data_IF_139525199672
#
_entry.id   IF_139525199672
#
_cell.length_a   1.000
_cell.length_b   1.000
_cell.length_c   1.000
_cell.angle_alpha   90.00
_cell.angle_beta   90.00
_cell.angle_gamma   90.00
#
_symmetry.space_group_name_H-M   'P 1'
#
loop_
_entity.id
_entity.type
_entity.pdbx_description
1 polymer ?
#
# COMPACT_ATOMS: atom_id res chain seq x y z
N UNK A 1 8.18 15.69 18.65
CA UNK A 1 7.86 14.37 18.90
C UNK A 1 7.90 12.98 18.07
N UNK A 2 9.15 12.34 18.76
CA UNK A 2 9.66 11.00 17.30
C UNK A 2 8.49 10.53 17.72
N UNK A 3 7.78 9.90 16.93
CA UNK A 3 6.72 8.63 16.74
C UNK A 3 7.61 7.71 16.81
N UNK A 4 8.08 6.41 17.75
CA UNK A 4 8.65 5.33 17.87
C UNK A 4 8.37 4.80 16.78
N UNK A 5 9.79 4.46 16.44
CA UNK A 5 10.14 3.66 15.03
C UNK A 5 9.89 2.22 15.23
N UNK A 6 8.65 1.54 15.34
CA UNK A 6 8.34 0.11 15.16
C UNK A 6 7.29 -0.41 14.69
N UNK A 7 6.26 0.52 14.79
CA UNK A 7 5.13 -0.33 14.32
C UNK A 7 4.48 0.39 13.46
N UNK A 8 4.10 -0.97 12.72
CA UNK A 8 3.49 -1.09 11.21
C UNK A 8 2.09 -0.44 10.76
N UNK A 9 1.83 0.01 9.71
CA UNK A 9 0.26 0.58 9.01
C UNK A 9 -0.87 -0.31 9.56
N UNK A 10 -1.40 0.09 10.86
CA UNK A 10 -2.30 -1.14 11.60
C UNK A 10 -3.77 -0.75 10.66
N UNK A 11 -4.54 -1.82 10.34
CA UNK A 11 -5.80 -1.84 10.33
C UNK A 11 -6.84 -2.44 11.40
N UNK A 12 -7.96 -1.38 11.61
CA UNK A 12 -9.19 -1.88 12.45
C UNK A 12 -10.41 -2.19 12.06
N UNK A 13 -10.03 -2.84 10.67
CA UNK A 13 -11.31 -2.94 10.60
C UNK A 13 -11.36 -3.35 8.43
N UNK A 14 -12.68 -3.26 8.00
CA UNK A 14 -12.68 -3.53 6.99
C UNK A 14 -14.04 -2.82 6.66
N UNK A 15 -13.86 -1.34 5.70
CA UNK A 15 -14.62 -1.05 4.97
C UNK A 15 -15.49 -1.99 3.65
N UNK A 16 -17.02 -1.35 3.40
CA UNK A 16 -17.13 -1.85 1.65
C UNK A 16 -17.07 -0.25 0.53
N UNK A 17 -16.29 -1.61 -0.44
CA UNK A 17 -15.89 -0.77 -1.22
C UNK A 17 -16.64 -1.40 -2.74
N UNK A 18 -16.81 -0.59 -4.07
CA UNK A 18 -17.66 -0.75 -4.83
C UNK A 18 -16.97 -1.33 -6.07
N UNK A 19 -15.77 -0.51 -6.40
CA UNK A 19 -15.09 -0.62 -7.59
C UNK A 19 -13.32 -0.13 -7.16
N UNK A 20 -12.79 0.24 -7.90
CA UNK A 20 -11.29 0.20 -7.65
C UNK A 20 -11.15 1.37 -9.63
N UNK A 21 -10.51 2.34 -9.27
CA UNK A 21 -9.78 2.62 -10.88
C UNK A 21 -8.06 2.83 -10.55
N UNK A 22 -8.01 2.15 -11.77
CA UNK A 22 -6.18 2.19 -11.75
C UNK A 22 -5.38 2.83 -12.74
N UNK A 23 -5.06 3.89 -12.78
CA UNK A 23 -4.03 4.65 -13.35
C UNK A 23 -2.66 4.66 -13.69
N UNK A 24 -2.44 4.41 -14.51
CA UNK A 24 -0.51 4.93 -14.91
C UNK A 24 0.07 5.54 -15.89
N UNK A 25 0.72 6.43 -15.24
CA UNK A 25 1.77 7.20 -16.77
C UNK A 25 3.25 7.48 -16.26
N UNK A 26 3.96 7.95 -16.71
CA UNK A 26 5.13 8.45 -17.27
C UNK A 26 6.35 9.15 -16.12
N UNK A 27 5.44 9.29 -14.74
CA UNK A 27 5.47 10.23 -13.73
C UNK A 27 5.46 9.65 -12.92
N UNK A 28 4.23 8.96 -12.56
CA UNK A 28 3.59 8.31 -11.85
C UNK A 28 3.37 6.60 -11.84
N UNK A 29 4.48 5.99 -11.27
CA UNK A 29 4.74 4.24 -11.54
C UNK A 29 2.49 3.86 -11.47
N UNK A 30 2.66 4.27 -10.52
CA UNK A 30 0.81 3.56 -10.26
C UNK A 30 0.17 4.58 -9.49
N UNK A 31 -1.21 4.73 -9.81
CA UNK A 31 -2.18 5.44 -8.54
C UNK A 31 -3.36 4.61 -8.84
N UNK A 32 -3.91 4.02 -7.65
CA UNK A 32 -5.05 3.68 -7.31
C UNK A 32 -5.97 4.21 -6.72
N UNK A 33 -7.42 4.34 -7.18
CA UNK A 33 -8.43 5.02 -6.03
C UNK A 33 -9.40 4.05 -5.75
N UNK A 34 -10.14 3.72 -4.87
CA UNK A 34 -10.97 2.89 -4.24
C UNK A 34 -12.42 3.85 -4.33
N UNK A 35 -13.15 2.97 -5.23
CA UNK A 35 -14.35 4.09 -5.48
C UNK A 35 -15.45 3.86 -3.46
N UNK A 36 -15.03 4.96 -2.91
CA UNK A 36 -15.62 4.96 -1.57
C UNK A 36 -16.33 6.80 -1.51
N UNK A 37 -17.01 6.52 -0.62
CA UNK A 37 -17.57 7.77 -0.68
C UNK A 37 -16.91 8.42 0.61
N UNK A 38 -16.39 9.59 0.12
CA UNK A 38 -15.26 10.58 0.46
C UNK A 38 -16.16 11.50 1.25
N UNK A 39 -15.58 11.76 2.34
CA UNK A 39 -16.58 12.89 3.01
C UNK A 39 -15.78 14.08 3.54
N UNK A 40 -14.30 13.96 3.31
CA UNK A 40 -13.65 15.66 3.54
C UNK A 40 -12.29 15.34 2.49
N UNK A 41 -11.23 15.85 2.10
CA UNK A 41 -10.12 15.70 1.73
C UNK A 41 -9.23 14.63 2.52
N UNK A 42 -8.68 13.70 1.94
CA UNK A 42 -8.10 12.58 2.58
C UNK A 42 -6.98 12.93 3.39
N UNK A 43 -6.84 11.84 4.48
CA UNK A 43 -5.15 12.10 5.23
C UNK A 43 -4.24 11.00 4.75
N UNK A 44 -3.45 11.58 4.93
CA UNK A 44 -2.37 11.04 3.90
C UNK A 44 -1.12 10.65 4.23
N UNK A 45 -0.71 9.13 4.37
CA UNK A 45 -0.03 8.53 4.73
C UNK A 45 1.35 8.41 3.36
N UNK A 46 2.40 8.99 4.29
CA UNK A 46 3.56 8.86 3.40
C UNK A 46 4.82 7.61 4.18
N UNK A 47 4.96 6.55 2.88
CA UNK A 47 6.07 5.82 3.52
C UNK A 47 7.13 5.61 2.63
N UNK A 48 7.95 5.32 3.78
CA UNK A 48 9.46 5.83 2.40
C UNK A 48 10.10 4.41 2.88
N UNK A 49 10.95 3.76 2.49
CA UNK A 49 12.02 2.86 2.26
C UNK A 49 13.37 3.62 2.89
N UNK A 50 13.86 3.14 3.72
CA UNK A 50 15.48 3.69 3.75
C UNK A 50 16.37 3.59 2.95
N UNK A 51 16.09 2.17 2.19
CA UNK A 51 16.60 1.86 1.13
C UNK A 51 16.69 2.40 0.09
N UNK A 52 15.14 2.40 -0.55
CA UNK A 52 14.52 2.70 -1.75
C UNK A 52 13.62 2.47 -1.76
N UNK A 53 12.60 3.29 -2.84
CA UNK A 53 10.85 3.28 -3.07
C UNK A 53 10.23 4.06 -2.03
N UNK A 54 8.99 4.50 -2.34
CA UNK A 54 8.57 5.72 -1.34
C UNK A 54 6.56 5.57 -2.32
N UNK A 55 5.74 5.50 -1.22
CA UNK A 55 4.72 5.32 -1.86
C UNK A 55 3.35 6.57 -0.92
N UNK A 56 2.77 6.77 -1.13
CA UNK A 56 1.49 7.24 -0.48
C UNK A 56 0.18 6.80 -0.55
N UNK A 57 -0.37 6.50 0.41
CA UNK A 57 -1.84 6.18 1.55
C UNK A 57 -2.55 7.01 1.25
N UNK A 58 -3.70 7.28 0.44
CA UNK A 58 -4.95 8.06 0.93
C UNK A 58 -6.09 7.82 1.84
N UNK A 59 -6.51 7.87 3.14
CA UNK A 59 -7.24 7.58 4.30
C UNK A 59 -8.14 8.51 4.50
N UNK A 60 -9.68 7.89 4.22
CA UNK A 60 -11.04 8.96 4.38
C UNK A 60 -10.35 9.25 6.37
N UNK A 61 -10.87 10.63 6.47
CA UNK A 61 -10.85 11.16 7.46
C UNK A 61 -11.71 10.83 8.86
N UNK A 62 -12.51 10.51 8.02
CA UNK A 62 -13.90 9.99 9.07
C UNK A 62 -14.11 8.33 9.64
N UNK A 63 -14.23 7.63 8.35
CA UNK A 63 -13.99 6.29 8.85
C UNK A 63 -12.53 5.74 8.82
N UNK A 64 -11.48 5.94 8.48
CA UNK A 64 -10.64 5.72 8.35
C UNK A 64 -10.34 4.66 7.29
N UNK A 65 -11.16 4.17 6.13
CA UNK A 65 -11.05 3.27 4.86
C UNK A 65 -9.82 3.51 3.89
N UNK A 66 -9.19 3.09 3.68
CA UNK A 66 -7.90 3.39 2.75
C UNK A 66 -8.89 3.14 1.34
N UNK A 67 -8.73 4.73 0.49
CA UNK A 67 -9.34 5.39 -0.03
C UNK A 67 -8.18 5.50 -2.11
N UNK A 68 -7.04 5.88 -1.49
CA UNK A 68 -6.01 5.59 -2.66
C UNK A 68 -4.60 5.50 -2.16
N UNK A 69 -4.43 4.79 -3.03
CA UNK A 69 -2.57 4.22 -3.15
C UNK A 69 -1.78 4.94 -4.07
N UNK A 70 -0.58 5.39 -4.45
CA UNK A 70 0.47 5.85 -5.28
C UNK A 70 1.85 5.41 -4.82
N UNK A 71 2.43 4.66 -6.18
CA UNK A 71 3.38 4.57 -6.09
C UNK A 71 4.56 6.06 -6.49
N UNK A 72 5.20 6.53 -5.75
CA UNK A 72 5.83 7.53 -6.29
C UNK A 72 7.30 7.33 -7.06
N UNK A 73 7.74 6.62 -5.76
CA UNK A 73 8.92 6.08 -6.40
C UNK A 73 8.77 4.69 -6.09
N UNK A 74 9.05 3.82 -7.41
CA UNK A 74 8.92 1.94 -7.55
C UNK A 74 9.67 1.56 -6.24
N UNK A 75 9.44 0.58 -5.22
CA UNK A 75 10.39 -0.02 -4.19
C UNK A 75 11.37 -1.04 -4.92
N UNK A 76 12.41 -1.31 -4.91
CA UNK A 76 13.27 -2.71 -5.30
C UNK A 76 12.85 -3.97 -5.23
N UNK A 77 12.88 -5.07 -5.97
CA UNK A 77 12.26 -6.11 -5.67
C UNK A 77 12.57 -6.91 -5.20
N UNK A 78 11.66 -8.13 -4.22
CA UNK A 78 11.82 -8.84 -3.63
C UNK A 78 12.71 -9.51 -3.69
N UNK A 79 13.82 -9.97 -2.54
CA UNK A 79 15.06 -10.96 -2.97
C UNK A 79 14.28 -11.99 -2.08
N UNK A 80 12.96 -11.56 -1.08
CA UNK A 80 12.74 -12.67 -0.10
C UNK A 80 12.27 -13.67 -0.58
N UNK A 81 11.41 -13.95 -2.04
CA UNK A 81 10.67 -14.82 -2.97
C UNK A 81 9.10 -14.80 -1.77
N UNK A 82 8.72 -13.42 -1.59
CA UNK A 82 7.43 -13.56 -0.80
C UNK A 82 6.11 -13.74 -1.45
N UNK A 83 5.21 -14.41 -1.22
CA UNK A 83 4.27 -14.77 -2.52
C UNK A 83 2.82 -14.50 -1.50
N UNK A 84 1.86 -14.46 -2.18
CA UNK A 84 0.39 -14.19 -1.70
C UNK A 84 -0.37 -15.35 -1.89
N UNK A 85 0.10 -16.56 -2.64
CA UNK A 85 -0.39 -17.90 -2.82
C UNK A 85 -1.31 -18.52 -1.17
N UNK A 86 -2.61 -18.94 -1.65
CA UNK A 86 -3.14 -19.26 -0.24
C UNK A 86 -4.00 -18.67 0.75
N UNK A 87 -3.49 -17.42 0.67
CA UNK A 87 -4.08 -16.14 1.57
C UNK A 87 -5.81 -16.16 1.36
N UNK A 88 -6.47 -16.79 2.69
CA UNK A 88 -7.56 -16.21 2.38
C UNK A 88 -8.76 -15.13 2.04
N UNK A 89 -9.12 -15.14 1.28
CA UNK A 89 -10.14 -13.71 0.52
C UNK A 89 -11.18 -13.16 1.23
N UNK A 90 -11.72 -12.12 1.61
CA UNK A 90 -12.51 -11.52 2.01
C UNK A 90 -12.82 -10.21 1.15
N UNK A 91 -13.81 -9.47 0.63
CA UNK A 91 -14.25 -8.50 -0.31
C UNK A 91 -14.25 -7.15 1.14
N UNK A 92 -14.01 -6.33 0.36
CA UNK A 92 -13.66 -4.61 0.99
C UNK A 92 -12.29 -4.14 0.63
N UNK A 93 -11.89 -2.89 1.61
CA UNK A 93 -10.65 -2.34 1.66
C UNK A 93 -10.31 -1.95 3.22
N UNK A 94 -9.15 -1.99 3.57
CA UNK A 94 -8.97 -1.87 5.09
C UNK A 94 -9.06 -0.73 5.64
N UNK A 95 -9.72 -0.41 6.81
CA UNK A 95 -9.82 0.91 7.84
C UNK A 95 -8.43 0.42 8.53
N UNK A 96 -7.97 1.92 8.05
CA UNK A 96 -6.37 1.64 8.76
C UNK A 96 -6.93 2.86 10.02
N UNK A 97 -5.81 2.95 11.02
CA UNK A 97 -6.08 3.29 12.57
C UNK A 97 -5.75 4.68 12.39
N UNK A 98 -6.64 5.71 12.63
CA UNK A 98 -6.67 7.38 12.42
C UNK A 98 -5.46 7.61 13.76
N UNK A 99 -5.06 7.01 14.78
CA UNK A 99 -4.75 7.72 16.03
C UNK A 99 -2.94 7.92 15.88
N UNK A 100 -2.80 7.76 14.31
CA UNK A 100 -1.49 8.02 14.03
C UNK A 100 -1.62 9.43 13.26
N UNK A 101 -2.74 10.43 13.26
CA UNK A 101 -2.65 11.69 13.03
C UNK A 101 -2.37 12.48 13.84
N UNK A 102 -1.88 13.44 14.36
CA UNK A 102 -2.06 14.19 15.26
C UNK A 102 -3.83 15.02 14.80
N UNK A 103 -4.33 14.81 15.80
CA UNK A 103 -5.94 15.67 15.98
C UNK A 103 -5.65 16.46 17.21
N UNK A 104 -6.35 17.60 16.59
CA UNK A 104 -6.64 18.85 17.01
C UNK A 104 -7.71 18.91 18.72
N UNK A 105 -7.08 19.06 20.07
CA UNK A 105 -8.07 18.89 20.93
C UNK A 105 -9.04 19.68 21.12
N UNK A 106 -10.19 20.34 21.01
CA UNK A 106 -10.88 20.99 20.96
C UNK A 106 -12.23 20.24 21.18
N UNK A 107 -12.98 21.00 21.46
CA UNK A 107 -14.38 20.13 22.45
C UNK A 107 -15.22 19.56 21.18
N UNK A 108 -15.37 19.93 20.07
CA UNK A 108 -16.51 19.33 19.59
C UNK A 108 -16.17 19.18 17.69
N UNK A 109 -14.93 19.07 17.25
CA UNK A 109 -14.52 18.51 16.12
C UNK A 109 -13.19 17.29 15.78
N UNK A 110 -13.50 16.60 15.33
CA UNK A 110 -12.53 15.71 14.21
C UNK A 110 -11.62 16.04 13.37
N UNK A 111 -11.05 17.68 13.83
CA UNK A 111 -9.93 18.17 12.83
C UNK A 111 -8.29 17.34 12.95
N UNK A 112 -8.11 17.05 11.81
CA UNK A 112 -6.57 16.96 11.90
C UNK A 112 -5.75 18.34 12.08
N UNK A 113 -4.87 18.08 12.94
CA UNK A 113 -3.57 19.48 13.35
C UNK A 113 -2.44 19.12 12.47
N UNK A 114 -2.38 18.11 11.30
CA UNK A 114 -2.01 17.83 10.32
C UNK A 114 -2.23 16.96 9.39
N UNK A 115 -2.27 16.52 8.06
CA UNK A 115 -3.29 15.56 7.41
C UNK A 115 -1.78 14.60 6.70
N UNK A 116 -0.68 15.02 6.95
CA UNK A 116 0.41 14.33 6.65
C UNK A 116 1.29 13.89 7.35
N UNK A 117 1.12 12.42 7.50
CA UNK A 117 2.00 11.42 8.48
C UNK A 117 3.43 10.76 7.22
N UNK A 118 4.15 11.10 7.43
CA UNK A 118 5.54 9.89 7.47
C UNK A 118 5.98 9.25 8.17
N UNK A 119 6.17 7.61 7.53
CA UNK A 119 6.63 6.59 8.49
C UNK A 119 7.93 5.93 7.55
N UNK A 120 8.96 6.02 8.17
CA UNK A 120 9.92 4.47 7.24
C UNK A 120 9.44 2.60 8.03
N UNK A 121 9.56 2.52 6.84
CA UNK A 121 9.20 1.11 6.83
C UNK A 121 9.79 0.42 5.39
N UNK A 122 10.55 -0.74 5.36
CA UNK A 122 10.96 -1.20 4.20
C UNK A 122 9.45 -1.44 3.35
N UNK A 123 10.04 -1.92 2.35
CA UNK A 123 9.21 -1.27 1.14
C UNK A 123 10.23 -2.56 0.14
N UNK A 124 9.03 -3.47 -0.69
CA UNK A 124 9.25 -3.94 -1.68
C UNK A 124 8.75 -4.28 -2.56
N UNK A 125 8.69 -4.73 -3.89
CA UNK A 125 8.07 -4.83 -4.90
C UNK A 125 7.95 -6.34 -5.68
N UNK A 126 7.16 -7.02 -6.17
CA UNK A 126 7.17 -8.21 -6.77
C UNK A 126 6.00 -8.68 -8.16
N UNK A 127 6.67 -8.93 -8.87
CA UNK A 127 5.52 -9.20 -9.94
C UNK A 127 5.32 -10.77 -10.02
N UNK A 128 4.21 -11.01 -10.15
CA UNK A 128 3.78 -12.21 -10.13
C UNK A 128 2.42 -12.51 -10.78
N UNK A 129 1.93 -13.47 -11.61
CA UNK A 129 0.83 -13.84 -12.28
C UNK A 129 0.29 -12.84 -12.91
N UNK A 130 1.05 -11.53 -13.48
CA UNK A 130 0.39 -10.33 -14.18
C UNK A 130 0.06 -9.68 -13.17
N UNK A 131 0.13 -9.45 -11.79
CA UNK A 131 -0.26 -8.38 -10.95
C UNK A 131 1.18 -7.80 -10.42
N UNK A 132 1.60 -6.74 -9.86
CA UNK A 132 2.62 -6.36 -9.34
C UNK A 132 1.93 -6.04 -7.23
N UNK A 133 2.64 -6.41 -6.81
CA UNK A 133 2.49 -6.30 -5.36
C UNK A 133 3.55 -5.35 -4.73
N UNK A 134 2.97 -4.40 -3.99
CA UNK A 134 3.74 -3.54 -3.31
C UNK A 134 3.78 -4.15 -1.65
N UNK A 135 4.74 -4.71 -0.89
CA UNK A 135 5.28 -5.12 0.71
C UNK A 135 5.68 -4.21 1.16
N UNK A 136 4.62 -3.70 2.16
CA UNK A 136 5.13 -3.03 3.02
C UNK A 136 5.17 -3.45 4.57
N UNK A 137 6.34 -3.36 4.79
CA UNK A 137 7.28 -4.04 6.23
C UNK A 137 7.29 -5.40 5.78
N UNK A 138 7.46 -5.80 7.24
CA UNK A 138 7.56 -7.38 7.42
C UNK A 138 6.46 -8.47 8.10
N UNK A 139 6.02 -9.27 7.75
CA UNK A 139 5.12 -10.23 8.43
C UNK A 139 4.32 -11.54 7.63
N UNK A 140 3.64 -12.19 8.32
CA UNK A 140 2.96 -13.22 7.96
C UNK A 140 1.36 -13.15 7.41
N UNK A 141 1.60 -12.83 6.21
CA UNK A 141 -0.06 -12.38 5.78
C UNK A 141 -1.51 -13.34 6.56
N UNK A 142 -2.20 -13.04 6.53
CA UNK A 142 -3.37 -13.66 7.26
C UNK A 142 -4.65 -13.34 6.41
N UNK A 143 -4.78 -12.19 5.64
CA UNK A 143 -6.30 -12.29 5.07
C UNK A 143 -6.02 -10.94 3.59
N UNK A 144 -6.57 -11.34 2.18
CA UNK A 144 -6.69 -10.51 1.27
C UNK A 144 -8.19 -9.81 1.26
N UNK A 145 -8.01 -8.33 1.75
CA UNK A 145 -8.96 -7.86 1.20
C UNK A 145 -9.11 -7.30 -0.19
N UNK A 146 -10.01 -7.89 -1.07
CA UNK A 146 -10.18 -7.73 -2.44
C UNK A 146 -11.41 -6.90 -2.64
N UNK A 147 -10.72 -6.35 -3.64
CA UNK A 147 -11.99 -5.54 -4.28
C UNK A 147 -12.18 -5.35 -6.33
N UNK A 148 -12.85 -5.83 -6.95
CA UNK A 148 -11.91 -6.16 -8.29
C UNK A 148 -10.91 -7.12 -8.29
N UNK A 149 -9.53 -6.72 -8.90
CA UNK A 149 -8.65 -7.14 -9.18
C UNK A 149 -7.59 -6.91 -8.48
N UNK A 150 -8.11 -5.70 -7.63
CA UNK A 150 -6.81 -5.35 -6.31
C UNK A 150 -7.18 -6.23 -5.03
N UNK A 151 -6.19 -6.82 -4.26
CA UNK A 151 -6.14 -7.16 -2.98
C UNK A 151 -5.35 -5.91 -2.36
N UNK A 152 -5.57 -5.90 -0.81
CA UNK A 152 -4.96 -5.51 -0.02
C UNK A 152 -4.61 -6.39 1.21
N UNK A 153 -3.44 -7.03 1.69
CA UNK A 153 -2.84 -7.95 2.42
C UNK A 153 -2.69 -7.64 4.22
N UNK A 154 -3.69 -7.99 4.90
CA UNK A 154 -3.37 -8.08 6.51
C UNK A 154 -2.80 -8.93 6.59
N UNK A 155 -1.52 -8.85 7.89
CA UNK A 155 -1.01 -9.83 8.86
C UNK A 155 -1.33 -10.37 9.79
N UNK A 156 -1.21 -10.87 10.38
CA UNK A 156 -1.85 -11.49 11.87
C UNK A 156 -1.57 -10.88 12.62
N UNK A 157 -0.99 -9.93 12.77
CA UNK A 157 -1.45 -8.63 13.71
C UNK A 157 -1.87 -7.58 13.39
N UNK A 158 -2.25 -7.65 12.51
CA UNK A 158 -3.71 -6.68 11.83
C UNK A 158 -2.72 -5.06 11.12
N UNK A 159 -1.30 -5.20 10.93
CA UNK A 159 -0.76 -4.58 9.95
C UNK A 159 -0.92 -4.80 8.39
N UNK A 160 -0.64 -3.63 7.97
CA UNK A 160 -1.46 -3.60 6.44
C UNK A 160 0.32 -4.10 5.89
N UNK A 161 0.11 -4.95 5.29
CA UNK A 161 1.37 -5.62 4.72
C UNK A 161 1.67 -6.07 2.94
N UNK A 162 0.47 -5.44 2.08
CA UNK A 162 0.67 -5.82 0.74
C UNK A 162 -0.25 -5.13 0.05
N UNK A 163 -0.09 -4.58 -0.90
CA UNK A 163 -1.30 -4.21 -2.08
C UNK A 163 -0.71 -4.62 -3.51
N UNK A 164 -1.90 -5.31 -4.02
CA UNK A 164 -1.40 -6.28 -5.07
C UNK A 164 -2.02 -5.60 -6.34
N UNK A 165 -2.04 -5.31 -7.18
CA UNK A 165 -2.85 -4.88 -8.38
C UNK A 165 -1.87 -5.09 -9.71
N UNK A 166 -3.11 -5.39 -10.68
CA UNK A 166 -3.15 -5.84 -12.01
C UNK A 166 -2.01 -4.89 -12.42
N UNK A 167 -0.84 -5.07 -13.11
CA UNK A 167 0.41 -5.22 -14.10
C UNK A 167 0.01 -4.46 -15.04
N UNK A 168 0.05 -3.24 -15.58
CA UNK A 168 -0.39 -2.41 -16.55
C UNK A 168 1.16 -3.05 -17.72
N UNK A 169 0.95 -3.81 -18.33
CA UNK A 169 2.37 -4.37 -18.68
C UNK A 169 2.89 -3.07 -20.33
N UNK A 170 2.23 -1.92 -20.20
CA UNK A 170 2.25 -1.05 -21.05
C UNK A 170 3.08 0.10 -20.45
N UNK A 171 3.25 0.22 -18.92
CA UNK A 171 3.89 0.59 -18.11
C UNK A 171 4.99 -0.01 -17.71
N UNK A 172 5.36 -1.36 -17.85
CA UNK A 172 6.62 -2.04 -17.48
C UNK A 172 7.79 -1.60 -18.34
N UNK A 173 7.69 -0.93 -19.45
CA UNK A 173 8.88 -0.32 -20.35
C UNK A 173 9.03 1.11 -19.85
N UNK A 174 8.29 1.73 -19.19
CA UNK A 174 8.36 2.59 -18.31
C UNK A 174 9.13 2.58 -16.84
N UNK A 175 8.84 2.14 -15.95
CA UNK A 175 9.14 1.15 -14.94
C UNK A 175 9.66 0.76 -15.16
N UNK A 176 11.07 -0.39 -15.49
CA UNK A 176 11.45 -1.62 -15.40
C UNK A 176 11.64 -2.13 -13.98
N UNK A 177 10.75 -3.19 -13.56
CA UNK A 177 11.66 -3.75 -12.29
C UNK A 177 13.02 -4.57 -13.03
N UNK A 178 14.18 -4.16 -12.31
CA UNK A 178 15.15 -4.96 -12.13
C UNK A 178 14.77 -6.31 -13.29
N UNK A 179 15.48 -6.21 -14.46
CA UNK A 179 15.61 -7.70 -15.19
C UNK A 179 16.13 -9.09 -14.27
N UNK A 180 15.55 -9.92 -13.57
CA UNK A 180 15.46 -11.31 -13.36
C UNK A 180 17.03 -11.71 -14.01
N UNK A 181 17.67 -11.63 -13.05
CA UNK A 181 19.29 -12.32 -13.38
C UNK A 181 19.58 -12.97 -14.42
N UNK A 182 20.59 -12.07 -15.48
CA UNK A 182 20.74 -12.87 -16.39
C UNK A 182 21.07 -14.31 -16.00
N UNK A 183 20.61 -15.11 -16.75
CA UNK A 183 21.46 -16.77 -16.70
C UNK A 183 23.13 -16.62 -17.09
N UNK A 184 23.83 -16.66 -16.39
CA UNK A 184 25.32 -16.92 -16.65
C UNK A 184 25.51 -17.71 -17.02
N UNK A 185 25.42 -18.34 -18.49
CA UNK A 185 25.66 -19.11 -19.04
C UNK A 185 27.00 -19.33 -19.27
N UNK A 186 27.50 -20.13 -18.38
CA UNK A 186 29.08 -20.69 -18.42
C UNK A 186 29.25 -21.24 -19.49
N UNK A 187 29.32 -20.46 -20.58
CA UNK A 187 29.84 -21.91 -22.06
C UNK A 187 31.44 -22.13 -21.54
N UNK A 188 32.10 -23.56 -21.54
CA UNK A 188 33.14 -23.71 -21.44
C UNK A 188 33.77 -23.78 -22.45
#
# INVERSE_FOLDING_TARGET
MNVETGAGVRSVGVAASTGTVIETDRWVPLMLEWDCVISDAPLYLFIRDPADGFVELKIDPDTGALIGFVIIDLPQEDDRGRTLHGVPTKVGTPVVDRDMWPWKVTPDYREPAKRNVDMFLPLASSVDDDHLTVWIGDGQPEVNLTTGDVAVTIGRDGALLAISVPWPKESAELWPLSPKGGAHGYEG
#
